data_IF_279113155863
#
_entry.id   IF_279113155863
#
_cell.length_a   1.000
_cell.length_b   1.000
_cell.length_c   1.000
_cell.angle_alpha   90.00
_cell.angle_beta   90.00
_cell.angle_gamma   90.00
#
_symmetry.space_group_name_H-M   'P 1'
#
loop_
_entity.id
_entity.type
_entity.pdbx_description
1 polymer ?
#
# COMPACT_ATOMS: atom_id res chain seq x y z
N UNK A 1 -15.60 19.82 9.70
CA UNK A 1 -14.53 19.47 9.60
C UNK A 1 -14.50 18.43 8.51
N UNK A 2 -15.73 17.84 8.10
CA UNK A 2 -16.09 16.73 6.64
C UNK A 2 -15.87 17.87 5.92
N UNK A 3 -16.07 18.60 5.66
CA UNK A 3 -16.21 19.67 3.95
C UNK A 3 -14.87 19.67 4.12
N UNK A 4 -13.49 20.07 3.79
CA UNK A 4 -12.71 19.83 3.48
C UNK A 4 -11.80 18.79 3.18
N UNK A 5 -12.08 18.04 3.32
CA UNK A 5 -11.84 16.28 3.39
C UNK A 5 -12.50 15.50 1.92
N UNK A 6 -13.68 16.21 1.70
CA UNK A 6 -14.96 15.95 0.70
C UNK A 6 -14.28 16.90 -0.23
N UNK A 7 -13.85 18.13 -0.12
CA UNK A 7 -13.76 18.83 -1.20
C UNK A 7 -12.18 18.75 -1.62
N UNK A 8 -11.57 18.35 -1.22
CA UNK A 8 -10.43 17.98 -1.56
C UNK A 8 -10.29 16.63 -2.51
N UNK A 9 -11.18 15.79 -1.99
CA UNK A 9 -11.31 14.32 -2.75
C UNK A 9 -12.07 14.61 -4.00
N UNK A 10 -13.00 15.25 -3.77
CA UNK A 10 -13.66 15.68 -4.71
C UNK A 10 -12.96 16.56 -6.30
N UNK A 11 -11.98 17.54 -5.84
CA UNK A 11 -10.87 17.82 -6.90
C UNK A 11 -9.64 17.06 -7.59
N UNK A 12 -9.47 16.23 -6.25
CA UNK A 12 -8.56 14.78 -6.66
C UNK A 12 -9.53 14.42 -8.10
N UNK A 13 -10.33 13.33 -7.83
CA UNK A 13 -11.02 12.82 -8.44
C UNK A 13 -11.89 13.98 -10.15
N UNK A 14 -11.35 14.88 -9.72
CA UNK A 14 -11.67 15.69 -11.22
C UNK A 14 -10.35 15.84 -11.97
N UNK A 15 -9.89 15.21 -11.56
CA UNK A 15 -8.07 15.92 -12.10
C UNK A 15 -7.79 16.99 -11.89
N UNK A 16 -8.44 18.01 -11.16
CA UNK A 16 -7.66 19.17 -10.95
C UNK A 16 -6.21 19.00 -9.82
N UNK A 17 -6.24 18.02 -9.52
CA UNK A 17 -5.09 17.70 -8.52
C UNK A 17 -4.45 16.71 -9.02
N UNK A 18 -2.86 16.21 -9.88
CA UNK A 18 -2.99 15.26 -10.47
C UNK A 18 -1.13 15.30 -9.86
N UNK A 19 -0.89 16.31 -9.83
CA UNK A 19 0.71 15.89 -9.12
C UNK A 19 1.15 16.78 -7.46
N UNK A 20 1.87 16.01 -6.77
CA UNK A 20 2.22 16.25 -5.57
C UNK A 20 2.52 17.47 -5.33
N UNK A 21 2.50 18.61 -6.37
CA UNK A 21 2.93 19.91 -6.38
C UNK A 21 1.19 20.43 -6.45
N UNK A 22 0.92 20.14 -7.43
CA UNK A 22 -0.68 20.70 -7.49
C UNK A 22 -1.94 20.59 -5.78
N UNK A 23 -1.31 19.08 -5.18
CA UNK A 23 -1.93 18.71 -4.53
C UNK A 23 -1.44 19.56 -2.80
N UNK A 24 -0.13 20.13 -2.94
CA UNK A 24 0.06 20.90 -1.44
C UNK A 24 -0.67 22.10 -2.30
N UNK A 25 -0.60 22.79 -3.49
CA UNK A 25 -1.55 23.78 -3.64
C UNK A 25 -2.84 24.01 -3.02
N UNK A 26 -3.24 23.34 -3.49
CA UNK A 26 -4.71 22.76 -2.59
C UNK A 26 -4.99 22.60 -1.38
N UNK A 27 -4.24 21.87 -0.88
CA UNK A 27 -4.31 21.92 0.53
C UNK A 27 -3.85 23.11 1.38
N UNK A 28 -3.27 24.02 0.90
CA UNK A 28 -3.05 25.39 1.43
C UNK A 28 -4.09 26.40 0.80
N UNK A 29 -4.74 26.38 -0.50
CA UNK A 29 -5.86 27.00 -0.44
C UNK A 29 -6.66 26.39 0.34
N UNK A 30 -7.16 25.52 0.75
CA UNK A 30 -8.43 24.70 1.72
C UNK A 30 -7.86 24.90 3.46
N UNK A 31 -6.73 25.28 3.72
CA UNK A 31 -6.21 25.70 4.64
C UNK A 31 -6.93 27.04 4.97
N UNK A 32 -6.27 28.11 3.90
CA UNK A 32 -6.78 29.39 4.19
C UNK A 32 -8.58 29.44 3.94
N UNK A 33 -9.13 28.93 3.24
CA UNK A 33 -10.65 28.83 2.78
C UNK A 33 -11.70 28.74 4.38
N UNK A 34 -10.95 27.36 4.99
CA UNK A 34 -11.37 27.00 5.92
C UNK A 34 -10.79 26.86 7.25
N UNK A 35 -10.08 28.12 7.63
CA UNK A 35 -8.69 28.87 8.52
C UNK A 35 -8.32 27.40 9.18
N UNK A 36 -8.17 26.39 8.41
CA UNK A 36 -7.47 25.64 8.98
C UNK A 36 -5.95 25.90 10.11
N UNK A 37 -5.95 25.46 11.36
CA UNK A 37 -4.35 25.75 12.00
C UNK A 37 -3.25 25.01 11.38
N UNK A 38 -3.52 24.26 10.64
CA UNK A 38 -2.83 23.20 10.37
C UNK A 38 -2.86 22.39 8.86
N UNK A 39 -1.84 22.48 7.82
CA UNK A 39 -1.87 21.41 6.78
C UNK A 39 -2.07 20.00 7.07
N UNK A 40 -3.39 19.64 6.97
CA UNK A 40 -3.84 18.09 6.60
C UNK A 40 -3.03 17.23 6.51
N UNK A 41 -2.36 15.85 6.87
CA UNK A 41 -1.26 15.04 6.38
C UNK A 41 -1.88 14.20 5.81
N UNK A 42 -1.43 13.62 4.74
CA UNK A 42 -1.92 12.39 3.47
C UNK A 42 -2.54 11.56 4.29
N UNK A 43 -2.25 11.24 5.48
CA UNK A 43 -2.96 9.75 6.25
C UNK A 43 -3.81 10.32 6.88
N UNK A 44 -4.56 11.76 7.20
CA UNK A 44 -5.95 12.52 7.56
C UNK A 44 -7.08 12.39 5.96
N UNK A 45 -6.23 12.50 5.27
CA UNK A 45 -6.82 12.47 3.58
C UNK A 45 -7.40 11.10 3.61
N UNK A 46 -6.64 9.85 3.76
CA UNK A 46 -6.94 8.71 3.83
C UNK A 46 -7.74 8.26 4.73
N UNK A 47 -7.62 8.27 5.44
CA UNK A 47 -8.76 8.33 6.84
C UNK A 47 -9.96 8.89 6.67
N UNK A 48 -10.72 9.48 5.71
CA UNK A 48 -11.65 10.53 5.34
C UNK A 48 -11.67 9.85 4.03
N UNK A 49 -11.47 9.11 3.49
CA UNK A 49 -12.41 8.47 2.29
C UNK A 49 -13.56 7.92 2.22
N UNK A 50 -14.62 8.21 1.51
CA UNK A 50 -15.98 8.10 1.43
C UNK A 50 -15.97 6.13 1.28
N UNK A 51 -16.44 5.52 2.08
CA UNK A 51 -16.85 4.04 2.09
C UNK A 51 -17.24 4.10 0.08
N UNK A 52 -18.29 4.94 -0.43
CA UNK A 52 -19.17 4.87 -1.45
C UNK A 52 -17.97 5.67 -2.75
N UNK A 53 -17.13 5.37 -2.82
CA UNK A 53 -16.02 5.19 -3.91
C UNK A 53 -15.95 4.27 -4.30
N UNK A 54 -15.91 4.27 -6.23
CA UNK A 54 -15.52 3.16 -6.77
C UNK A 54 -13.78 2.69 -6.37
N UNK A 55 -13.51 1.42 -6.60
CA UNK A 55 -12.57 0.81 -6.76
C UNK A 55 -11.40 1.69 -7.52
N UNK A 56 -11.91 2.32 -8.40
CA UNK A 56 -10.67 2.97 -9.35
C UNK A 56 -10.71 4.67 -8.84
N UNK A 57 -11.38 4.62 -8.53
CA UNK A 57 -11.40 6.29 -7.58
C UNK A 57 -10.28 5.89 -6.44
N UNK A 58 -10.86 5.16 -5.65
CA UNK A 58 -9.81 4.96 -4.32
C UNK A 58 -8.20 4.88 -5.24
N UNK A 59 -7.75 4.12 -5.86
CA UNK A 59 -6.79 3.97 -6.79
C UNK A 59 -6.14 5.06 -7.02
N UNK A 60 -7.09 5.84 -7.86
CA UNK A 60 -6.20 7.31 -8.58
C UNK A 60 -5.69 8.00 -7.06
N UNK A 61 -6.47 8.42 -5.72
CA UNK A 61 -6.24 9.07 -4.89
C UNK A 61 -5.20 8.36 -3.92
N UNK A 62 -5.27 6.89 -3.88
CA UNK A 62 -3.79 6.06 -3.45
C UNK A 62 -2.10 6.73 -3.84
N UNK A 63 -2.82 6.21 -5.23
CA UNK A 63 -1.62 6.89 -6.34
C UNK A 63 -1.02 7.91 -6.01
N UNK A 64 -1.68 8.87 -5.93
CA UNK A 64 -1.57 10.41 -5.43
C UNK A 64 -0.35 10.77 -3.88
N UNK A 65 -1.43 10.32 -3.23
CA UNK A 65 -1.38 10.17 -1.64
C UNK A 65 0.04 9.23 -0.99
N UNK A 66 0.22 8.50 -1.79
CA UNK A 66 0.90 7.30 -1.77
C UNK A 66 2.59 8.10 -1.18
N UNK A 67 3.52 8.13 -0.05
CA UNK A 67 4.52 8.75 0.02
C UNK A 67 5.26 8.37 -0.77
N UNK A 68 5.64 6.51 -0.33
CA UNK A 68 7.12 5.69 -0.55
C UNK A 68 6.12 4.61 -1.85
N UNK A 69 6.51 4.70 -2.99
CA UNK A 69 6.28 2.99 -3.29
C UNK A 69 6.70 1.86 -2.82
N UNK A 70 6.37 1.07 -1.79
CA UNK A 70 7.25 0.05 -1.71
C UNK A 70 6.02 -1.23 -2.32
N UNK A 71 7.07 -2.45 -2.15
CA UNK A 71 6.52 -3.12 -2.47
C UNK A 71 5.99 -4.32 -1.45
N UNK A 72 6.75 -4.23 0.05
CA UNK A 72 5.92 -4.74 0.84
C UNK A 72 6.04 -3.46 2.07
N UNK A 73 4.98 -3.83 3.12
CA UNK A 73 4.13 -2.69 4.01
C UNK A 73 5.73 -3.01 5.04
N UNK A 74 6.34 -4.32 5.68
CA UNK A 74 7.60 -4.05 6.11
C UNK A 74 8.20 -3.59 6.10
N UNK A 75 8.90 -3.32 4.32
CA UNK A 75 10.08 -3.39 4.12
C UNK A 75 11.03 -4.40 3.72
N UNK A 76 10.16 -5.85 4.22
CA UNK A 76 11.24 -6.86 4.05
C UNK A 76 10.83 -7.98 2.68
N UNK A 77 11.75 -8.14 2.19
CA UNK A 77 11.74 -9.29 0.95
C UNK A 77 11.97 -10.70 1.18
N UNK A 78 11.17 -11.60 1.62
CA UNK A 78 11.06 -12.96 2.21
C UNK A 78 11.56 -13.81 0.87
N UNK A 79 12.89 -14.50 1.18
CA UNK A 79 13.64 -14.90 0.08
C UNK A 79 13.85 -16.40 0.45
N UNK A 80 12.94 -17.43 0.39
CA UNK A 80 13.10 -18.81 0.22
C UNK A 80 13.33 -19.74 -0.58
N UNK A 81 14.94 -19.96 -0.09
CA UNK A 81 16.10 -20.79 -0.95
C UNK A 81 16.09 -22.43 -0.94
N UNK A 82 16.39 -23.27 -1.52
CA UNK A 82 16.20 -24.56 -0.92
C UNK A 82 17.59 -25.09 -1.54
N UNK A 83 18.45 -26.19 -1.08
CA UNK A 83 19.60 -26.45 -1.79
C UNK A 83 19.23 -27.83 -2.36
N UNK A 84 20.37 -28.71 -3.39
CA UNK A 84 19.95 -30.15 -3.77
C UNK A 84 19.60 -31.14 -2.99
N UNK A 85 18.34 -31.35 -3.47
CA UNK A 85 17.58 -33.11 -2.15
C UNK A 85 19.09 -33.36 -1.76
N UNK A 86 19.20 -34.25 -0.51
CA UNK A 86 19.94 -34.97 0.08
C UNK A 86 19.64 -35.66 0.51
N UNK A 87 19.77 -37.21 1.28
CA UNK A 87 19.69 -37.91 1.67
C UNK A 87 19.68 -37.53 3.40
N UNK A 88 18.23 -37.78 4.55
CA UNK A 88 18.59 -37.98 5.94
C UNK A 88 19.83 -38.89 6.36
N UNK A 89 20.34 -38.47 7.10
CA UNK A 89 21.16 -39.06 7.96
C UNK A 89 21.18 -40.61 8.51
N UNK A 90 19.70 -40.61 8.63
CA UNK A 90 18.71 -41.63 9.74
C UNK A 90 17.72 -41.90 8.58
N UNK A 91 17.87 -42.23 7.34
CA UNK A 91 17.21 -42.52 6.44
C UNK A 91 15.63 -41.85 6.69
N UNK A 92 14.46 -42.30 5.72
CA UNK A 92 13.39 -41.47 5.47
C UNK A 92 12.15 -41.90 6.59
N UNK A 93 11.33 -40.77 7.38
CA UNK A 93 10.68 -40.48 8.19
C UNK A 93 9.38 -41.01 7.47
N UNK A 94 8.38 -41.78 8.62
CA UNK A 94 6.93 -41.97 7.92
C UNK A 94 6.18 -40.97 7.08
N UNK A 95 6.29 -39.51 8.33
CA UNK A 95 5.54 -38.60 7.87
C UNK A 95 6.11 -37.86 6.57
N UNK A 96 7.20 -37.92 6.21
CA UNK A 96 8.23 -37.41 5.16
C UNK A 96 7.32 -37.95 3.67
N UNK A 97 7.13 -36.47 3.42
CA UNK A 97 6.44 -36.72 1.88
C UNK A 97 7.43 -36.37 0.74
N UNK A 98 8.15 -36.19 0.71
CA UNK A 98 9.34 -35.26 -0.40
C UNK A 98 10.34 -36.57 -0.32
N UNK A 99 11.38 -36.02 -1.01
CA UNK A 99 12.76 -36.65 -0.88
C UNK A 99 13.32 -36.63 -2.23
N UNK A 100 14.88 -36.97 -2.70
CA UNK A 100 15.64 -36.96 -3.60
C UNK A 100 14.89 -38.06 -4.63
N UNK A 101 13.88 -38.88 -4.63
CA UNK A 101 13.05 -39.96 -5.16
C UNK A 101 12.55 -38.91 -6.49
N UNK A 102 11.51 -37.85 -5.54
CA UNK A 102 10.81 -37.06 -6.50
C UNK A 102 11.65 -35.95 -6.47
N UNK A 103 12.87 -35.57 -6.59
CA UNK A 103 13.23 -33.94 -6.59
C UNK A 103 12.98 -32.88 -5.78
N UNK A 104 12.65 -33.69 -4.76
CA UNK A 104 12.32 -32.27 -3.88
C UNK A 104 12.90 -32.35 -2.71
N UNK A 105 13.37 -30.94 -2.10
CA UNK A 105 13.84 -30.73 -0.59
C UNK A 105 13.06 -31.07 0.78
N UNK A 106 13.25 -32.46 1.42
CA UNK A 106 13.10 -32.73 2.32
C UNK A 106 12.93 -31.37 3.39
N UNK A 107 11.78 -30.94 4.06
CA UNK A 107 11.42 -29.80 4.88
C UNK A 107 11.57 -30.91 6.62
#
# INVERSE_FOLDING_TARGET
MQSVYTELITKILKGEAETKKELHKEKVRLCKKYKLKKIPPDSKILENIPHSLSQEEKEKILRLLRKKPVRSLSGVAVVAVMTSPAKCPHGKCIPCPGGIETNTPQS
#
